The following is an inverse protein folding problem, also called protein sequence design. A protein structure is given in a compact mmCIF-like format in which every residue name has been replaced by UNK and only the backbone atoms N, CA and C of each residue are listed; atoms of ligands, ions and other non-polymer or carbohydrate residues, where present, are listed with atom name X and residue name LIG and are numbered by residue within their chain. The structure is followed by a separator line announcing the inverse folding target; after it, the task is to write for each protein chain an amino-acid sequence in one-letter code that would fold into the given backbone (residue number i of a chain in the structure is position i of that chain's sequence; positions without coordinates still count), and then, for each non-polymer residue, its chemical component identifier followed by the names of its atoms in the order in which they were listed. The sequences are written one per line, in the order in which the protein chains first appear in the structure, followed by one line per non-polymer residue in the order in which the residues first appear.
data_IF_748573577168
#
_entry.id   IF_748573577168
#
_cell.length_a   1.000
_cell.length_b   1.000
_cell.length_c   1.000
_cell.angle_alpha   90.00
_cell.angle_beta   90.00
_cell.angle_gamma   90.00
#
_symmetry.space_group_name_H-M   'P 1'
#
loop_
_entity.id
_entity.type
_entity.pdbx_description
1 polymer ?
#
# COMPACT_ATOMS: atom_id res chain seq x y z
N UNK A 1 10.77 12.98 -7.12
CA UNK A 1 10.45 13.42 -8.07
C UNK A 1 8.72 12.62 -8.26
N UNK A 2 8.68 11.31 -7.69
CA UNK A 2 7.49 10.63 -7.31
C UNK A 2 6.58 11.13 -6.16
N UNK A 3 7.34 11.26 -4.68
CA UNK A 3 7.19 12.10 -3.81
C UNK A 3 6.49 13.42 -4.31
N UNK A 4 5.37 13.55 -4.41
CA UNK A 4 4.68 14.54 -4.44
C UNK A 4 3.77 15.37 -3.51
N UNK A 5 3.97 14.57 -2.47
CA UNK A 5 3.24 14.74 -1.43
C UNK A 5 4.19 15.93 -0.37
N UNK A 6 3.93 16.92 0.62
CA UNK A 6 5.17 17.79 0.93
C UNK A 6 5.69 16.79 2.46
N UNK A 7 4.68 15.99 3.20
CA UNK A 7 5.01 15.35 4.21
C UNK A 7 5.84 13.82 3.67
N UNK A 8 5.89 13.25 2.46
CA UNK A 8 6.48 12.30 1.80
C UNK A 8 7.93 13.02 1.75
N UNK A 9 8.55 13.97 1.48
CA UNK A 9 9.38 14.40 1.29
C UNK A 9 10.23 14.94 2.26
N UNK A 10 9.60 15.27 3.49
CA UNK A 10 9.96 15.65 4.83
C UNK A 10 10.29 14.31 5.57
N UNK A 11 9.80 13.53 5.20
CA UNK A 11 10.11 12.21 6.27
C UNK A 11 10.63 10.96 5.99
N UNK A 12 10.90 11.73 4.05
CA UNK A 12 11.84 10.87 3.09
C UNK A 12 11.14 9.23 3.06
N UNK A 13 9.98 9.38 2.45
CA UNK A 13 9.14 7.88 2.70
C UNK A 13 8.24 8.10 1.70
N UNK A 14 7.58 6.89 0.67
CA UNK A 14 6.44 7.03 0.46
C UNK A 14 5.54 6.39 0.59
N UNK A 15 4.41 7.17 0.50
CA UNK A 15 2.98 7.35 1.61
C UNK A 15 2.15 6.65 -0.07
N UNK A 16 2.18 7.27 -0.67
CA UNK A 16 1.35 6.44 -1.45
C UNK A 16 1.85 5.77 -3.18
N UNK A 17 1.58 4.97 -3.41
CA UNK A 17 1.90 4.30 -5.02
C UNK A 17 2.08 5.21 -6.10
N UNK A 18 2.93 5.01 -6.46
CA UNK A 18 3.08 6.08 -7.82
C UNK A 18 3.22 4.91 -9.24
N UNK A 19 2.32 5.41 -10.17
CA UNK A 19 2.37 4.63 -11.38
C UNK A 19 3.27 5.62 -12.52
N UNK A 20 4.34 4.98 -13.35
CA UNK A 20 5.14 6.10 -14.62
C UNK A 20 5.58 5.00 -15.48
N UNK A 21 4.93 5.39 -16.78
CA UNK A 21 5.02 4.70 -18.01
C UNK A 21 6.82 5.39 -18.44
N UNK A 22 7.45 4.63 -18.79
CA UNK A 22 8.86 5.45 -19.21
C UNK A 22 9.25 4.28 -20.84
N UNK A 23 9.53 5.39 -21.94
CA UNK A 23 10.15 4.33 -22.70
C UNK A 23 11.86 3.87 -22.86
N UNK A 24 12.55 2.82 -22.88
CA UNK A 24 13.48 2.74 -22.91
C UNK A 24 14.31 1.80 -23.94
N UNK A 25 15.14 2.25 -24.60
CA UNK A 25 15.59 1.41 -25.51
C UNK A 25 17.27 0.81 -25.30
N UNK A 26 16.71 -0.95 -25.15
CA UNK A 26 17.89 -1.76 -24.65
C UNK A 26 19.26 -1.92 -25.39
N UNK A 27 20.08 -2.77 -25.00
CA UNK A 27 21.08 -2.96 -25.62
C UNK A 27 21.01 -4.05 -26.87
N UNK A 28 19.70 -4.52 -27.22
CA UNK A 28 19.19 -5.23 -28.52
C UNK A 28 18.86 -4.18 -29.26
N UNK A 29 18.65 -3.21 -29.61
CA UNK A 29 18.37 -2.12 -29.99
C UNK A 29 16.48 -1.89 -30.26
N UNK A 30 16.00 -2.58 -29.31
CA UNK A 30 14.60 -2.52 -29.26
C UNK A 30 14.25 -1.37 -28.02
N UNK A 31 13.06 -0.89 -28.69
CA UNK A 31 12.28 0.00 -27.55
C UNK A 31 11.82 -0.76 -26.74
N UNK A 32 11.77 -0.58 -25.61
CA UNK A 32 11.00 -1.19 -24.34
C UNK A 32 9.64 -0.41 -23.76
N UNK A 33 8.37 -0.49 -23.41
CA UNK A 33 7.53 0.19 -22.69
C UNK A 33 7.67 -0.03 -21.10
N UNK A 34 8.16 0.58 -20.33
CA UNK A 34 8.51 0.10 -18.97
C UNK A 34 7.29 0.68 -18.14
N UNK A 35 6.63 0.00 -17.71
CA UNK A 35 5.71 0.14 -16.09
C UNK A 35 6.30 -0.08 -14.78
N UNK A 36 6.53 1.18 -14.18
CA UNK A 36 7.33 1.59 -12.41
C UNK A 36 6.20 1.96 -11.58
N UNK A 37 5.95 0.72 -10.63
CA UNK A 37 4.97 0.94 -9.51
C UNK A 37 5.82 1.62 -8.43
N UNK A 38 5.98 2.58 -8.00
CA UNK A 38 7.14 2.69 -6.75
C UNK A 38 6.19 2.89 -5.36
N UNK A 39 6.42 1.86 -4.47
CA UNK A 39 5.24 1.48 -3.67
C UNK A 39 6.10 1.60 -1.85
N UNK A 40 5.02 2.20 -1.27
CA UNK A 40 5.33 2.66 0.19
C UNK A 40 6.52 1.25 0.97
N UNK A 41 7.33 1.70 1.47
CA UNK A 41 8.15 1.17 2.82
C UNK A 41 7.81 0.32 4.16
N UNK A 42 6.78 1.41 4.46
CA UNK A 42 6.68 1.30 5.67
C UNK A 42 5.16 0.14 5.95
N UNK A 43 5.54 -1.15 7.26
CA UNK A 43 4.49 -1.75 7.27
C UNK A 43 2.87 -1.71 7.61
N UNK A 44 2.53 -0.30 7.55
CA UNK A 44 1.29 0.13 7.92
C UNK A 44 0.60 0.45 6.57
N UNK A 45 1.55 0.42 5.28
CA UNK A 45 1.01 0.36 4.30
C UNK A 45 1.10 -0.80 3.70
N UNK A 46 1.21 -1.85 3.65
CA UNK A 46 1.92 -3.37 3.38
C UNK A 46 0.33 -3.65 2.59
N UNK A 47 -1.10 -3.28 2.74
CA UNK A 47 -2.11 -3.50 1.78
C UNK A 47 -1.70 -2.44 0.60
N UNK A 48 -1.22 -1.40 0.62
CA UNK A 48 -0.19 -0.84 -0.82
C UNK A 48 0.27 -1.49 -1.68
N UNK A 49 1.67 -1.82 -0.91
CA UNK A 49 1.93 -2.78 -1.65
C UNK A 49 1.91 -3.92 -2.40
N UNK A 50 0.89 -5.13 -1.07
CA UNK A 50 0.47 -6.10 -2.12
C UNK A 50 -0.21 -5.68 -3.10
N UNK A 51 -1.31 -4.38 -3.56
CA UNK A 51 -2.32 -4.50 -4.64
C UNK A 51 -1.11 -4.47 -5.47
N UNK A 52 -0.06 -3.34 -5.18
CA UNK A 52 0.99 -2.78 -5.91
C UNK A 52 1.84 -3.95 -7.01
N UNK A 53 1.68 -4.80 -6.45
CA UNK A 53 2.81 -6.44 -6.61
C UNK A 53 1.79 -6.98 -7.47
N UNK A 54 0.81 -6.85 -6.87
CA UNK A 54 -0.31 -7.74 -7.97
C UNK A 54 -0.58 -7.26 -9.16
N UNK A 55 -0.11 -6.28 -9.71
CA UNK A 55 -0.24 -5.07 -10.67
C UNK A 55 0.84 -5.47 -11.56
N UNK A 56 2.39 -6.31 -11.08
CA UNK A 56 3.12 -6.06 -11.63
C UNK A 56 4.10 -7.91 -11.99
N UNK A 57 5.08 -7.53 -12.97
CA UNK A 57 5.27 -9.15 -13.37
C UNK A 57 6.42 -9.42 -12.54
N UNK A 58 7.36 -8.27 -12.03
CA UNK A 58 8.71 -8.65 -11.24
C UNK A 58 8.85 -7.21 -9.89
N UNK A 59 9.88 -7.45 -9.23
CA UNK A 59 9.76 -6.72 -8.26
C UNK A 59 11.27 -6.13 -8.40
N UNK A 60 11.85 -5.15 -8.05
CA UNK A 60 13.15 -4.53 -7.74
C UNK A 60 13.50 -4.48 -6.12
N UNK A 61 14.00 -5.91 -5.59
CA UNK A 61 14.48 -5.50 -4.44
C UNK A 61 16.03 -4.79 -3.75
N UNK A 62 15.51 -3.60 -3.50
CA UNK A 62 15.97 -2.85 -3.25
C UNK A 62 17.00 -2.85 -1.11
N UNK A 63 18.03 -2.89 -1.27
CA UNK A 63 18.59 -3.29 -0.13
C UNK A 63 19.79 -2.15 -0.01
N UNK A 64 19.78 -1.59 1.35
CA UNK A 64 20.98 -0.77 1.78
C UNK A 64 22.38 -1.30 1.91
N UNK A 65 23.57 -0.92 1.30
CA UNK A 65 24.62 -1.48 1.44
C UNK A 65 25.34 -1.31 2.45
N UNK A 66 24.61 -0.20 3.08
CA UNK A 66 25.85 0.41 4.97
C UNK A 66 24.72 -0.84 6.18
N UNK A 67 23.40 -0.27 5.94
CA UNK A 67 22.46 -1.35 6.81
C UNK A 67 22.47 -2.97 6.60
N UNK A 68 22.47 -3.77 4.94
CA UNK A 68 21.83 -5.01 4.90
C UNK A 68 20.16 -5.29 5.04
N UNK A 69 20.06 -6.22 5.00
CA UNK A 69 18.30 -6.75 5.03
C UNK A 69 17.91 -6.45 6.64
N UNK A 70 16.95 -5.96 6.18
CA UNK A 70 15.78 -5.18 7.10
C UNK A 70 14.92 -5.98 7.54
N UNK A 71 13.89 -6.28 8.67
CA UNK A 71 11.99 -6.75 8.46
C UNK A 71 11.37 -6.54 7.94
N UNK A 72 11.64 -4.94 7.20
CA UNK A 72 10.98 -4.04 5.81
C UNK A 72 11.01 -5.26 4.88
N UNK A 73 12.86 -5.55 4.39
CA UNK A 73 12.93 -5.74 3.03
C UNK A 73 12.62 -7.36 3.29
N UNK A 74 12.71 -8.07 4.53
CA UNK A 74 12.23 -9.72 4.35
C UNK A 74 10.39 -9.67 4.69
N UNK A 75 9.46 -8.53 4.91
CA UNK A 75 8.22 -8.88 4.20
C UNK A 75 7.93 -8.58 3.22
N UNK A 76 8.10 -6.81 2.55
CA UNK A 76 7.96 -7.22 1.44
C UNK A 76 8.38 -8.50 0.25
N UNK A 77 9.57 -8.86 0.56
CA UNK A 77 10.42 -10.06 -0.40
C UNK A 77 9.19 -11.19 0.16
N UNK A 78 8.61 -11.56 0.66
CA UNK A 78 7.87 -12.60 0.62
C UNK A 78 5.76 -12.17 0.24
N UNK A 79 5.79 -10.49 0.37
CA UNK A 79 5.12 -10.43 -0.49
C UNK A 79 4.77 -11.28 -2.21
N UNK A 80 6.42 -10.16 -2.36
CA UNK A 80 6.65 -10.44 -3.88
C UNK A 80 6.47 -12.25 -3.99
N UNK A 81 7.57 -12.91 -3.15
CA UNK A 81 7.31 -13.92 -3.33
C UNK A 81 6.31 -14.84 -3.38
N UNK A 82 4.58 -14.43 -2.72
CA UNK A 82 3.57 -14.93 -3.01
C UNK A 82 2.91 -14.55 -4.20
N UNK A 83 3.16 -13.31 -5.00
CA UNK A 83 3.12 -12.94 -5.83
C UNK A 83 3.12 -13.76 -6.76
N UNK A 84 4.03 -14.48 -7.08
CA UNK A 84 5.37 -15.27 -7.88
C UNK A 84 5.84 -13.91 -8.85
N UNK A 85 6.13 -13.02 -8.36
CA UNK A 85 7.08 -12.40 -9.26
C UNK A 85 8.68 -12.46 -9.06
N UNK A 86 8.89 -11.93 -10.86
CA UNK A 86 10.39 -12.27 -10.06
C UNK A 86 11.02 -11.51 -9.96
N UNK A 87 12.00 -11.57 -9.15
CA UNK A 87 13.07 -10.96 -8.20
C UNK A 87 14.30 -10.30 -8.78
N UNK A 88 14.64 -9.09 -9.33
CA UNK A 88 15.63 -8.61 -9.25
C UNK A 88 16.65 -8.01 -7.91
N UNK A 89 17.35 -8.79 -7.16
CA UNK A 89 18.10 -7.81 -6.23
C UNK A 89 19.11 -7.20 -6.48
N UNK A 90 18.97 -5.72 -5.91
CA UNK A 90 19.37 -4.30 -6.42
C UNK A 90 20.61 -3.96 -4.91
N UNK A 91 21.32 -3.94 -4.69
CA UNK A 91 22.20 -3.39 -3.63
C UNK A 91 22.72 -1.70 -3.78
N UNK A 92 21.89 -0.69 -3.02
CA UNK A 92 22.04 0.67 -3.66
C UNK A 92 22.99 1.49 -2.41
N UNK A 93 23.13 3.19 -2.92
CA UNK A 93 23.99 3.42 -2.00
C UNK A 93 25.92 3.08 -1.81
N UNK A 94 26.37 2.64 -2.55
CA UNK A 94 27.48 1.98 -2.92
C UNK A 94 28.50 3.61 -2.56
N UNK A 95 28.49 4.19 -2.93
CA UNK A 95 28.74 5.46 -2.63
C UNK A 95 28.87 6.11 -1.29
N UNK A 96 28.25 5.41 -0.35
CA UNK A 96 28.61 5.80 0.98
C UNK A 96 29.73 5.43 1.70
N UNK A 97 30.66 6.13 2.26
CA UNK A 97 31.54 5.91 2.85
C UNK A 97 31.38 3.99 4.06
N UNK A 98 30.32 4.47 4.60
CA UNK A 98 30.02 2.99 5.61
C UNK A 98 29.25 1.41 4.54
N UNK A 99 28.72 1.90 3.42
CA UNK A 99 28.66 0.75 2.38
C UNK A 99 29.69 -0.43 2.75
N UNK A 100 28.81 -1.60 2.84
CA UNK A 100 29.43 -3.04 2.57
C UNK A 100 29.21 -3.74 1.51
N UNK A 101 29.12 -3.32 0.41
CA UNK A 101 28.40 -3.67 -0.60
C UNK A 101 28.62 -5.12 -0.89
N UNK A 102 30.08 -6.18 -0.44
CA UNK A 102 30.07 -7.40 -1.12
C UNK A 102 29.76 -8.40 0.29
N UNK A 103 29.36 -7.81 1.71
CA UNK A 103 29.28 -8.57 2.51
C UNK A 103 27.61 -8.63 2.62
N UNK A 104 26.85 -7.54 2.14
CA UNK A 104 25.29 -7.42 1.78
C UNK A 104 24.90 -8.23 0.63
N UNK A 105 26.03 -8.27 -0.68
CA UNK A 105 25.59 -9.21 -1.69
C UNK A 105 25.54 -10.44 -0.99
N UNK A 106 26.33 -11.31 -0.06
CA UNK A 106 26.58 -12.60 0.24
C UNK A 106 24.94 -12.95 0.98
N UNK A 107 24.98 -11.80 1.95
CA UNK A 107 23.15 -11.52 2.66
C UNK A 107 22.93 -12.01 1.68
N UNK A 108 22.77 -11.11 0.60
CA UNK A 108 21.03 -10.94 -0.35
C UNK A 108 21.39 -12.82 -1.04
N UNK A 109 22.31 -12.86 -1.60
CA UNK A 109 22.59 -14.56 -1.96
C UNK A 109 22.30 -15.43 -1.68
N UNK A 110 22.59 -15.19 -0.23
CA UNK A 110 22.21 -16.65 0.81
C UNK A 110 20.87 -16.49 1.45
N UNK A 111 19.67 -15.58 1.42
CA UNK A 111 18.54 -15.24 1.43
C UNK A 111 18.00 -16.07 0.07
N UNK A 112 17.85 -15.42 -1.26
CA UNK A 112 17.45 -15.84 -2.19
C UNK A 112 17.60 -16.84 -2.77
N UNK A 113 18.88 -17.17 -2.71
CA UNK A 113 19.43 -18.42 -3.13
C UNK A 113 19.71 -17.93 -4.67
N UNK A 114 20.52 -17.03 -5.25
CA UNK A 114 20.07 -16.43 -6.68
C UNK A 114 22.11 -16.65 -7.01
N UNK A 115 22.80 -16.58 -7.93
CA UNK A 115 23.96 -16.64 -8.50
C UNK A 115 24.62 -15.08 -8.22
N UNK A 116 25.85 -15.03 -7.45
CA UNK A 116 26.01 -13.84 -7.31
C UNK A 116 26.05 -12.25 -8.18
N UNK A 117 26.41 -13.07 -9.47
CA UNK A 117 26.46 -12.35 -10.67
C UNK A 117 25.00 -11.68 -10.94
N UNK A 118 24.05 -12.30 -10.84
CA UNK A 118 22.86 -11.20 -10.67
C UNK A 118 22.50 -10.39 -9.78
N UNK A 119 23.37 -9.86 -8.73
CA UNK A 119 22.92 -9.02 -7.57
C UNK A 119 23.67 -7.66 -7.99
N UNK A 120 22.91 -6.68 -8.35
CA UNK A 120 23.03 -5.61 -8.62
C UNK A 120 23.93 -4.43 -8.05
N UNK A 121 24.69 -3.97 -8.40
CA UNK A 121 25.04 -2.89 -7.35
C UNK A 121 25.41 -1.55 -7.55
N UNK A 122 24.28 -0.82 -7.07
CA UNK A 122 24.62 0.96 -7.67
C UNK A 122 24.24 2.12 -6.94
N UNK A 123 24.37 3.00 -7.58
CA UNK A 123 24.76 4.60 -6.52
C UNK A 123 23.09 5.02 -7.37
N UNK A 124 22.16 5.07 -6.43
CA UNK A 124 20.54 5.84 -7.12
C UNK A 124 21.32 7.20 -6.90
N UNK A 125 22.49 7.77 -6.03
CA UNK A 125 22.54 9.23 -5.89
C UNK A 125 23.49 9.33 -6.94
N UNK A 126 24.75 9.03 -7.48
CA UNK A 126 25.56 9.16 -8.72
C UNK A 126 24.49 8.96 -10.25
N UNK A 127 23.72 7.91 -10.23
CA UNK A 127 23.59 7.34 -11.26
C UNK A 127 24.01 6.31 -11.41
N UNK A 128 25.47 6.10 -10.60
CA UNK A 128 26.09 4.45 -11.14
C UNK A 128 25.60 3.48 -11.40
N UNK A 129 25.66 2.33 -12.31
CA UNK A 129 25.07 1.57 -13.15
C UNK A 129 23.60 0.76 -12.87
N UNK A 130 23.35 2.43 -13.21
CA UNK A 130 21.39 2.36 -12.69
C UNK A 130 20.71 1.65 -14.22
N UNK A 131 21.79 2.04 -15.08
CA UNK A 131 21.30 1.38 -16.84
C UNK A 131 21.20 -0.39 -16.53
N UNK A 132 22.28 -0.94 -15.67
CA UNK A 132 22.57 -2.47 -15.53
C UNK A 132 20.93 -2.86 -14.85
N UNK A 133 20.78 -2.17 -14.35
CA UNK A 133 19.08 -2.27 -13.42
C UNK A 133 17.72 -2.08 -14.63
N UNK A 134 17.86 -1.67 -15.58
CA UNK A 134 17.11 -1.20 -16.86
C UNK A 134 16.92 -2.62 -17.67
N UNK A 135 18.28 -3.44 -17.71
CA UNK A 135 19.01 -3.82 -19.10
C UNK A 135 18.36 -5.20 -18.23
N UNK A 136 18.62 -5.82 -17.08
CA UNK A 136 18.16 -6.91 -16.25
C UNK A 136 16.15 -6.97 -16.15
N UNK A 137 15.60 -5.80 -15.87
CA UNK A 137 14.54 -5.73 -16.35
C UNK A 137 13.82 -6.35 -17.64
N UNK A 138 14.60 -6.05 -18.62
CA UNK A 138 14.59 -6.21 -19.70
C UNK A 138 14.87 -7.76 -19.84
N UNK A 139 15.77 -8.76 -19.77
CA UNK A 139 16.05 -9.47 -20.22
C UNK A 139 15.57 -10.88 -18.74
N UNK A 140 15.05 -10.44 -17.96
CA UNK A 140 14.50 -11.37 -16.44
C UNK A 140 13.17 -11.45 -16.38
N UNK A 141 12.43 -9.95 -16.12
CA UNK A 141 11.16 -9.72 -15.95
C UNK A 141 10.60 -10.40 -17.07
N UNK A 142 9.18 -11.09 -17.09
CA UNK A 142 8.64 -11.73 -18.05
C UNK A 142 7.79 -10.95 -18.68
N UNK A 143 7.46 -10.42 -20.09
CA UNK A 143 6.60 -9.29 -20.46
C UNK A 143 4.86 -9.78 -19.89
N UNK A 144 4.29 -9.01 -19.70
CA UNK A 144 2.84 -9.01 -19.53
C UNK A 144 1.83 -10.20 -20.04
N UNK A 145 1.40 -11.02 -19.71
CA UNK A 145 0.69 -11.60 -20.16
C UNK A 145 -0.92 -11.37 -20.06
N UNK A 146 -1.41 -11.60 -21.46
CA UNK A 146 -2.97 -11.31 -21.98
C UNK A 146 -3.27 -11.26 -23.31
N UNK A 147 -4.47 -11.66 -23.06
CA UNK A 147 -5.50 -11.28 -24.99
C UNK A 147 -5.71 -10.27 -25.70
N UNK A 148 -5.39 -9.21 -25.93
CA UNK A 148 -5.51 -8.00 -26.86
C UNK A 148 -7.15 -7.93 -26.95
N UNK A 149 -7.97 -9.80 -27.74
CA UNK A 149 -8.80 -9.50 -28.44
C UNK A 149 -9.81 -10.54 -27.46
N UNK A 150 -9.53 -10.70 -26.54
CA UNK A 150 -10.54 -11.27 -25.19
C UNK A 150 -11.37 -10.32 -24.84
N UNK A 151 -12.38 -10.50 -23.82
CA UNK A 151 -13.37 -9.30 -22.80
C UNK A 151 -12.34 -8.60 -22.15
N UNK A 152 -12.73 -7.23 -22.16
CA UNK A 152 -12.01 -6.21 -21.33
C UNK A 152 -11.97 -6.96 -19.69
N UNK A 153 -11.03 -6.66 -19.26
CA UNK A 153 -10.51 -7.23 -17.68
C UNK A 153 -9.29 -5.95 -17.06
N UNK A 154 -9.85 -5.37 -17.06
CA UNK A 154 -8.95 -3.87 -16.07
C UNK A 154 -8.79 -4.00 -14.74
N UNK A 155 -8.26 -4.19 -14.16
CA UNK A 155 -7.79 -4.32 -12.37
C UNK A 155 -7.72 -2.82 -12.26
N UNK A 156 -8.67 -2.42 -11.05
CA UNK A 156 -8.12 -0.98 -10.47
C UNK A 156 -7.00 -1.14 -9.49
N UNK A 157 -6.07 -1.11 -9.19
CA UNK A 157 -5.10 -1.39 -8.45
C UNK A 157 -4.74 -0.08 -7.63
N UNK A 158 -5.38 1.08 -7.82
CA UNK A 158 -5.17 2.60 -6.67
C UNK A 158 -6.25 3.75 -7.21
N UNK A 159 -6.73 4.54 -6.61
CA UNK A 159 -7.49 5.60 -7.00
C UNK A 159 -6.98 6.96 -6.40
N UNK A 160 -7.40 7.82 -6.68
CA UNK A 160 -7.38 9.34 -6.33
C UNK A 160 -8.60 9.91 -6.74
N UNK A 161 -9.07 11.23 -6.17
CA UNK A 161 -9.98 12.15 -6.29
C UNK A 161 -9.56 13.18 -6.90
N UNK A 162 -10.15 13.73 -8.06
CA UNK A 162 -9.73 14.86 -8.95
C UNK A 162 -11.11 15.79 -8.65
N UNK A 163 -10.61 17.49 -8.31
CA UNK A 163 -12.04 18.32 -8.32
C UNK A 163 -12.57 18.09 -9.98
N UNK A 164 -12.32 18.21 -10.89
CA UNK A 164 -12.83 18.62 -12.13
C UNK A 164 -13.06 17.35 -12.75
N UNK A 165 -12.32 16.24 -12.97
CA UNK A 165 -12.46 14.73 -13.03
C UNK A 165 -13.34 14.10 -12.73
N UNK A 166 -12.96 14.04 -11.61
CA UNK A 166 -14.30 13.07 -10.51
C UNK A 166 -13.06 11.93 -10.41
N UNK A 167 -13.34 10.74 -9.48
CA UNK A 167 -12.28 9.90 -9.21
C UNK A 167 -11.43 9.36 -10.97
N UNK A 168 -10.37 9.55 -10.59
CA UNK A 168 -9.07 9.11 -11.84
C UNK A 168 -8.56 7.51 -10.47
N UNK A 169 -9.31 6.40 -11.61
CA UNK A 169 -8.55 5.07 -11.27
C UNK A 169 -7.68 4.78 -12.48
N UNK A 170 -6.57 4.01 -11.23
CA UNK A 170 -5.37 3.41 -11.83
C UNK A 170 -5.51 2.29 -12.11
N UNK A 171 -5.56 1.62 -13.21
CA UNK A 171 -5.69 0.26 -13.76
C UNK A 171 -4.51 -0.44 -14.97
N UNK A 172 -4.55 -1.49 -14.39
CA UNK A 172 -3.68 -2.10 -15.35
C UNK A 172 -4.82 -3.52 -16.27
N UNK A 173 -4.77 -3.00 -17.37
CA UNK A 173 -5.33 -3.94 -18.43
C UNK A 173 -4.66 -5.32 -18.53
N UNK A 174 -5.52 -6.18 -18.13
CA UNK A 174 -5.15 -7.59 -18.32
C UNK A 174 -5.58 -8.60 -19.87
N UNK A 175 -6.56 -8.01 -19.79
CA UNK A 175 -7.14 -8.32 -21.19
C UNK A 175 -7.92 -7.13 -21.87
N UNK A 176 -7.95 -7.57 -23.35
CA UNK A 176 -8.71 -6.54 -23.92
C UNK A 176 -8.30 -5.32 -24.29
N UNK A 177 -9.07 -4.49 -24.82
CA UNK A 177 -8.77 -3.03 -24.94
C UNK A 177 -9.75 -2.13 -24.20
N UNK A 178 -9.26 -0.52 -23.63
CA UNK A 178 -10.29 0.27 -23.69
C UNK A 178 -10.13 1.60 -24.21
N UNK A 179 -10.98 2.03 -24.91
CA UNK A 179 -10.85 3.16 -25.61
C UNK A 179 -11.76 4.54 -25.17
N UNK A 180 -11.51 5.66 -25.17
CA UNK A 180 -12.40 6.83 -24.55
C UNK A 180 -13.53 6.92 -24.69
N UNK A 181 -14.58 6.54 -25.86
CA UNK A 181 -15.52 6.26 -25.84
C UNK A 181 -16.68 5.07 -25.80
N UNK A 182 -15.96 4.47 -24.74
CA UNK A 182 -16.64 2.79 -24.21
C UNK A 182 -17.46 3.09 -23.79
N UNK A 183 -18.49 2.17 -22.89
CA UNK A 183 -19.22 2.03 -21.86
C UNK A 183 -18.90 1.28 -20.91
N UNK A 184 -18.08 0.95 -19.72
CA UNK A 184 -17.38 0.70 -19.36
C UNK A 184 -18.38 0.10 -17.46
N UNK A 185 -18.03 -0.88 -17.16
CA UNK A 185 -18.79 -1.43 -15.88
C UNK A 185 -18.02 -2.05 -14.82
N UNK A 186 -17.93 -1.37 -14.03
CA UNK A 186 -17.44 -1.83 -12.59
C UNK A 186 -18.43 -3.35 -11.94
N UNK A 187 -17.71 -4.14 -11.73
CA UNK A 187 -18.08 -5.62 -11.88
C UNK A 187 -18.37 -5.64 -10.27
N UNK A 188 -17.86 -4.79 -9.12
CA UNK A 188 -17.93 -5.43 -7.92
C UNK A 188 -19.42 -4.20 -7.49
N UNK A 189 -19.78 -3.31 -7.99
CA UNK A 189 -20.26 -2.17 -7.50
C UNK A 189 -21.73 -2.68 -8.59
N UNK A 190 -21.70 -3.03 -10.01
CA UNK A 190 -22.84 -2.77 -11.01
C UNK A 190 -22.75 -1.52 -11.63
N UNK A 191 -22.05 -0.60 -11.02
CA UNK A 191 -21.95 1.11 -11.72
C UNK A 191 -21.49 0.96 -13.18
N UNK A 192 -21.83 1.86 -13.83
CA UNK A 192 -21.71 1.71 -15.13
C UNK A 192 -21.04 3.36 -15.62
N UNK A 193 -19.97 3.37 -16.06
CA UNK A 193 -19.17 5.12 -16.36
C UNK A 193 -18.86 4.88 -17.77
N UNK A 194 -18.92 6.10 -18.23
CA UNK A 194 -18.27 6.48 -19.64
C UNK A 194 -17.33 7.27 -19.37
N UNK A 195 -15.87 6.73 -19.58
CA UNK A 195 -14.64 7.79 -19.26
C UNK A 195 -14.57 8.93 -19.79
N UNK A 196 -14.29 10.17 -18.73
CA UNK A 196 -14.13 11.46 -19.44
C UNK A 196 -12.87 11.02 -20.26
N UNK A 197 -12.24 10.60 -19.67
CA UNK A 197 -10.44 10.97 -20.15
C UNK A 197 -10.18 9.22 -19.41
N UNK A 198 -9.05 9.02 -20.96
CA UNK A 198 -8.24 7.93 -20.46
C UNK A 198 -6.51 8.07 -20.76
N UNK A 199 -5.51 7.53 -19.85
CA UNK A 199 -4.78 7.86 -20.32
C UNK A 199 -3.55 6.92 -19.57
N UNK A 200 -2.27 7.50 -19.93
CA UNK A 200 -0.66 7.00 -19.24
C UNK A 200 0.30 8.38 -18.23
N UNK A 201 0.62 7.49 -16.75
CA UNK A 201 1.48 8.47 -16.49
C UNK A 201 3.09 9.01 -16.98
N UNK A 202 3.08 9.89 -17.86
CA UNK A 202 4.87 10.29 -18.44
C UNK A 202 5.93 11.31 -17.85
N UNK A 203 5.84 11.28 -16.65
CA UNK A 203 5.32 10.98 -15.23
C UNK A 203 4.11 11.60 -15.11
N UNK A 204 3.99 13.08 -15.41
CA UNK A 204 2.41 13.74 -15.74
C UNK A 204 1.49 12.64 -16.68
N UNK A 205 0.13 13.14 -15.91
CA UNK A 205 -0.87 12.73 -16.90
C UNK A 205 -0.89 12.98 -18.19
N UNK A 206 -1.13 12.14 -19.36
CA UNK A 206 -0.89 12.37 -20.38
C UNK A 206 -2.39 11.30 -20.74
N UNK A 207 -2.63 11.62 -21.86
CA UNK A 207 -3.97 11.19 -22.82
C UNK A 207 -3.73 10.34 -23.48
N UNK A 208 -4.11 9.14 -23.89
CA UNK A 208 -4.11 8.23 -24.97
C UNK A 208 -5.15 7.93 -25.67
N UNK A 209 -5.14 7.30 -26.82
CA UNK A 209 -6.56 6.68 -27.68
C UNK A 209 -6.96 5.32 -27.19
N UNK A 210 -5.61 4.91 -26.74
CA UNK A 210 -5.99 3.27 -26.36
C UNK A 210 -5.21 3.23 -25.00
N UNK A 211 -6.02 1.84 -24.30
CA UNK A 211 -4.88 1.29 -23.17
C UNK A 211 -5.03 -0.05 -23.93
N UNK A 212 -4.09 -0.62 -24.08
CA UNK A 212 -4.23 -2.53 -24.05
C UNK A 212 -3.53 -3.44 -23.03
N UNK A 213 -4.45 -4.45 -23.45
CA UNK A 213 -3.53 -5.70 -23.04
C UNK A 213 -2.10 -5.73 -22.43
N UNK A 214 -1.46 -5.46 -20.94
CA UNK A 214 -0.60 -5.51 -20.50
C UNK A 214 0.05 -3.63 -20.57
N UNK A 215 -1.11 -2.59 -20.56
CA UNK A 215 -0.56 -1.35 -20.56
C UNK A 215 -1.10 -1.33 -18.62
N UNK A 216 -0.31 -0.53 -18.15
CA UNK A 216 -0.77 0.41 -16.53
C UNK A 216 -1.26 2.22 -17.13
N UNK A 217 -1.83 2.20 -17.12
CA UNK A 217 -2.38 3.47 -17.26
C UNK A 217 -4.24 4.05 -16.08
N UNK A 218 -4.62 4.88 -16.43
CA UNK A 218 -5.55 5.70 -16.20
C UNK A 218 -6.65 5.88 -16.33
N UNK A 219 -8.32 5.61 -16.00
CA UNK A 219 -9.16 6.17 -16.28
C UNK A 219 -9.70 7.33 -15.52
N UNK A 220 -10.26 8.25 -16.10
CA UNK A 220 -11.22 9.44 -15.07
C UNK A 220 -12.46 9.37 -15.57
N UNK A 221 -12.87 8.58 -14.29
CA UNK A 221 -14.23 7.79 -14.30
C UNK A 221 -15.69 8.73 -14.52
N UNK A 222 -15.33 10.23 -13.46
CA UNK A 222 -16.05 10.93 -13.63
C UNK A 222 -17.16 10.98 -12.31
N UNK A 223 -16.86 9.40 -11.85
CA UNK A 223 -17.63 9.16 -10.35
C UNK A 223 -17.30 10.31 -9.74
N UNK A 224 -18.13 10.39 -8.37
CA UNK A 224 -17.86 11.53 -7.14
C UNK A 224 -17.18 10.84 -6.13
N UNK A 225 -17.46 9.55 -5.91
CA UNK A 225 -16.71 8.79 -4.84
C UNK A 225 -15.50 7.77 -4.94
N UNK A 226 -14.37 7.74 -4.34
CA UNK A 226 -14.04 6.64 -4.32
C UNK A 226 -14.61 5.37 -3.72
N UNK A 227 -15.04 5.35 -3.12
CA UNK A 227 -16.30 4.22 -2.87
C UNK A 227 -17.18 3.28 -4.38
N UNK A 228 -17.15 4.15 -5.16
CA UNK A 228 -18.12 3.84 -6.18
C UNK A 228 -17.01 3.16 -7.07
N UNK A 229 -15.45 3.35 -7.10
CA UNK A 229 -14.57 2.92 -7.98
C UNK A 229 -13.72 1.86 -6.91
N UNK A 230 -13.76 0.98 -6.34
CA UNK A 230 -13.36 0.54 -5.24
C UNK A 230 -12.17 -0.71 -5.75
N UNK A 231 -10.66 0.17 -5.32
CA UNK A 231 -9.27 -0.74 -5.80
C UNK A 231 -9.65 -2.15 -5.38
N UNK A 232 -9.49 -3.30 -6.29
CA UNK A 232 -9.66 -4.17 -6.61
C UNK A 232 -10.90 -4.66 -7.33
N UNK A 233 -11.64 -3.94 -7.86
CA UNK A 233 -12.85 -4.04 -8.77
C UNK A 233 -12.10 -4.11 -9.89
N UNK A 234 -12.77 -5.15 -10.97
CA UNK A 234 -12.57 -5.35 -12.53
C UNK A 234 -13.06 -4.54 -13.07
N UNK A 235 -13.12 -3.50 -14.37
CA UNK A 235 -13.18 -2.59 -15.08
C UNK A 235 -13.26 -3.81 -16.32
N UNK A 236 -14.82 -3.55 -16.84
CA UNK A 236 -15.04 -4.32 -18.52
C UNK A 236 -15.76 -3.33 -19.12
N UNK A 237 -16.08 -4.11 -19.80
CA UNK A 237 -16.95 -3.77 -21.19
C UNK A 237 -18.70 -3.86 -20.61
N UNK A 238 -19.39 -2.79 -20.95
CA UNK A 238 -20.93 -2.74 -20.80
C UNK A 238 -21.53 -4.00 -21.40
N UNK A 239 -20.88 -4.00 -22.68
CA UNK A 239 -21.36 -5.23 -23.87
C UNK A 239 -19.94 -5.80 -24.58
N UNK A 240 -20.35 -6.89 -24.17
CA UNK A 240 -19.33 -8.22 -24.66
C UNK A 240 -17.87 -8.18 -23.38
N UNK A 241 -18.59 -7.70 -22.41
CA UNK A 241 -17.55 -7.95 -21.71
C UNK A 241 -17.26 -9.06 -20.57
N UNK A 242 -16.51 -9.25 -20.02
CA UNK A 242 -16.08 -10.21 -19.10
C UNK A 242 -16.98 -10.64 -18.03
N UNK A 243 -17.23 -12.48 -18.10
CA UNK A 243 -17.97 -12.62 -17.20
C UNK A 243 -17.74 -12.95 -15.63
N UNK A 244 -16.40 -13.15 -15.19
CA UNK A 244 -15.82 -13.02 -14.39
C UNK A 244 -14.83 -12.15 -14.08
N UNK A 245 -14.65 -11.57 -12.61
CA UNK A 245 -14.00 -10.79 -12.89
C UNK A 245 -12.43 -11.39 -11.71
N UNK A 246 -11.26 -11.05 -12.13
CA UNK A 246 -10.13 -10.53 -11.94
C UNK A 246 -10.35 -11.34 -10.27
N UNK A 247 -9.12 -11.94 -9.82
CA UNK A 247 -9.32 -11.80 -8.05
C UNK A 247 -8.56 -10.50 -7.79
N UNK A 248 -9.97 -10.18 -7.09
CA UNK A 248 -9.63 -8.65 -6.20
C UNK A 248 -9.37 -8.74 -5.33
N UNK A 249 -8.45 -7.14 -4.34
CA UNK A 249 -8.16 -7.70 -3.21
C UNK A 249 -9.04 -7.72 -1.79
N UNK A 250 -8.39 -7.92 -0.99
CA UNK A 250 -9.21 -8.33 0.15
C UNK A 250 -9.52 -6.62 1.00
N UNK A 251 -10.30 -6.25 1.65
CA UNK A 251 -10.23 -5.10 1.87
C UNK A 251 -9.80 -4.54 3.34
N UNK A 252 -8.87 -3.04 3.14
CA UNK A 252 -8.53 -2.75 4.15
C UNK A 252 -8.52 -2.54 5.43
N UNK A 253 -8.50 -3.67 6.48
CA UNK A 253 -9.42 -3.32 7.70
C UNK A 253 -7.94 -2.69 8.67
N UNK A 254 -8.98 -1.70 9.15
CA UNK A 254 -8.36 -0.93 10.27
C UNK A 254 -8.07 -1.67 11.75
N UNK A 255 -6.70 -1.52 12.10
CA UNK A 255 -6.34 -2.16 13.28
C UNK A 255 -5.89 -1.43 14.68
N UNK A 256 -5.79 -0.04 14.09
CA UNK A 256 -5.78 1.02 15.20
C UNK A 256 -7.25 1.91 15.39
N UNK A 257 -7.48 2.23 16.66
CA UNK A 257 -8.72 3.37 16.44
C UNK A 257 -8.16 4.39 17.71
N UNK A 258 -8.54 5.63 16.85
CA UNK A 258 -8.38 7.08 18.18
C UNK A 258 -9.79 7.84 17.99
N UNK A 259 -10.08 8.56 19.05
CA UNK A 259 -10.84 9.35 18.58
C UNK A 259 -10.18 10.80 18.13
N UNK A 260 -10.31 11.47 17.59
CA UNK A 260 -10.37 12.67 17.40
C UNK A 260 -11.43 13.93 18.10
N UNK A 261 -10.88 14.70 18.32
CA UNK A 261 -11.21 15.85 19.19
C UNK A 261 -11.30 17.43 18.51
N UNK A 262 -11.91 18.14 17.88
CA UNK A 262 -11.07 19.66 17.64
C UNK A 262 -11.16 20.30 19.00
N UNK A 263 -10.02 21.15 18.85
CA UNK A 263 -9.75 21.90 20.15
C UNK A 263 -10.62 22.75 20.14
N UNK A 264 -11.35 23.83 19.45
CA UNK A 264 -13.02 24.62 19.71
C UNK A 264 -13.79 23.22 18.40
N UNK A 265 -15.00 23.56 19.21
CA UNK A 265 -16.13 22.99 19.14
C UNK A 265 -16.85 23.62 17.77
N UNK A 266 -16.54 24.94 17.75
CA UNK A 266 -17.34 25.31 16.63
C UNK A 266 -16.53 24.74 15.43
N UNK A 267 -15.46 23.98 14.92
CA UNK A 267 -14.45 23.61 13.82
C UNK A 267 -15.13 22.12 13.99
N UNK A 268 -16.04 21.56 14.24
CA UNK A 268 -16.59 19.86 14.52
C UNK A 268 -16.91 19.67 13.20
N UNK A 269 -17.74 20.74 12.41
CA UNK A 269 -18.30 20.65 10.86
C UNK A 269 -16.85 20.96 10.01
N UNK A 270 -16.16 21.26 9.92
CA UNK A 270 -15.23 21.15 9.17
C UNK A 270 -13.80 20.54 9.78
N UNK A 271 -13.58 19.58 10.71
CA UNK A 271 -12.96 18.11 11.21
C UNK A 271 -14.21 17.19 10.30
N UNK A 272 -15.31 16.98 10.32
CA UNK A 272 -16.32 16.07 9.59
C UNK A 272 -15.79 16.41 8.29
N UNK A 273 -15.85 17.36 7.41
CA UNK A 273 -15.93 17.74 5.87
C UNK A 273 -14.61 17.32 5.56
N UNK A 274 -13.06 17.94 6.45
CA UNK A 274 -12.09 16.61 6.36
C UNK A 274 -11.60 16.09 5.92
N UNK A 275 -12.59 15.10 7.24
CA UNK A 275 -12.28 13.70 7.70
C UNK A 275 -13.08 13.36 6.07
N UNK A 276 -14.04 13.28 5.74
CA UNK A 276 -14.63 13.35 4.72
C UNK A 276 -13.91 13.24 3.00
N UNK A 277 -13.24 14.23 2.79
CA UNK A 277 -12.60 14.78 1.83
C UNK A 277 -11.05 14.03 1.63
N UNK A 278 -10.64 13.75 3.32
CA UNK A 278 -9.65 12.99 3.50
C UNK A 278 -9.75 11.43 2.76
N UNK A 279 -11.28 10.60 3.39
CA UNK A 279 -11.68 9.49 3.17
C UNK A 279 -12.09 9.09 1.07
N UNK A 280 -11.98 10.54 0.92
CA UNK A 280 -12.10 10.59 -0.24
C UNK A 280 -11.18 9.94 -1.31
N UNK A 281 -10.03 9.92 -0.83
CA UNK A 281 -8.42 9.49 -0.96
C UNK A 281 -7.61 8.48 -0.34
N UNK A 282 -8.54 8.01 0.85
CA UNK A 282 -7.74 6.97 1.79
C UNK A 282 -9.27 6.45 1.50
N UNK A 283 -9.28 5.01 1.14
CA UNK A 283 -10.36 3.15 1.38
C UNK A 283 -9.66 3.02 2.80
N UNK A 284 -8.63 3.19 3.38
CA UNK A 284 -8.43 2.57 5.01
C UNK A 284 -8.82 3.41 5.87
N UNK A 285 -9.03 4.70 5.40
CA UNK A 285 -9.56 6.00 6.96
C UNK A 285 -11.30 5.24 6.81
N UNK A 286 -11.15 4.74 8.13
CA UNK A 286 -13.12 4.79 8.68
C UNK A 286 -13.08 5.67 9.79
N UNK A 287 -14.27 5.95 9.29
CA UNK A 287 -14.16 7.38 11.14
C UNK A 287 -15.79 7.14 11.27
N UNK A 288 -16.31 7.58 12.51
CA UNK A 288 -18.22 7.21 13.24
C UNK A 288 -18.20 8.72 14.03
N UNK A 289 -18.74 8.87 14.31
CA UNK A 289 -19.10 9.80 15.35
C UNK A 289 -19.15 9.78 16.34
N UNK A 290 -18.41 10.37 17.66
CA UNK A 290 -18.32 10.28 18.82
C UNK A 290 -18.35 10.84 20.04
N UNK A 291 -18.67 11.18 20.73
CA UNK A 291 -19.33 12.25 22.36
C UNK A 291 -18.19 11.66 23.34
N UNK A 292 -17.54 12.38 24.27
CA UNK A 292 -16.80 12.00 24.95
C UNK A 292 -17.31 13.58 25.75
N UNK A 293 -17.68 12.81 27.39
CA UNK A 293 -17.88 13.80 28.25
C UNK A 293 -16.78 14.80 28.66
N UNK A 294 -15.55 14.66 28.27
CA UNK A 294 -14.49 15.77 28.51
C UNK A 294 -13.66 16.37 27.32
N UNK A 295 -13.86 15.35 26.41
CA UNK A 295 -13.48 16.72 25.03
C UNK A 295 -14.98 16.72 24.02
N UNK A 296 -15.96 16.99 24.12
CA UNK A 296 -17.14 16.64 23.65
C UNK A 296 -17.37 15.85 22.67
N UNK A 297 -17.77 16.95 21.37
CA UNK A 297 -18.35 16.09 20.24
C UNK A 297 -17.17 15.76 19.31
N UNK A 298 -16.61 14.67 18.96
CA UNK A 298 -15.72 14.16 17.70
C UNK A 298 -15.65 12.97 17.21
N UNK A 299 -14.80 12.39 16.56
CA UNK A 299 -14.82 11.28 15.44
C UNK A 299 -14.06 10.47 16.05
N UNK A 300 -14.57 9.00 16.14
CA UNK A 300 -13.86 7.69 16.01
C UNK A 300 -12.90 7.31 14.94
N UNK A 301 -11.97 7.09 15.14
CA UNK A 301 -11.21 7.31 13.46
C UNK A 301 -10.32 6.06 13.79
N UNK A 302 -10.48 5.15 12.92
CA UNK A 302 -9.81 3.50 12.59
C UNK A 302 -8.64 3.81 11.74
N UNK A 303 -7.57 3.27 11.84
CA UNK A 303 -5.95 3.29 11.15
C UNK A 303 -5.55 2.31 10.39
N UNK A 304 -4.50 1.83 9.23
CA UNK A 304 -3.93 0.32 9.25
C UNK A 304 -2.87 0.27 10.71
N UNK A 305 -2.17 1.94 10.83
CA UNK A 305 -1.27 1.61 11.85
C UNK A 305 -1.18 3.36 12.60
N UNK A 306 0.07 2.88 13.56
CA UNK A 306 0.21 4.26 14.27
C UNK A 306 0.74 4.85 13.37
N UNK A 307 1.51 4.81 12.43
CA UNK A 307 2.47 5.61 11.89
C UNK A 307 1.24 6.13 10.48
N UNK A 308 0.36 5.20 10.25
CA UNK A 308 -1.04 6.45 9.67
C UNK A 308 -1.90 7.25 10.18
N UNK A 309 -2.10 6.73 11.21
CA UNK A 309 -3.17 7.63 11.97
C UNK A 309 -2.41 9.15 12.22
N UNK A 310 -0.77 8.95 12.31
CA UNK A 310 0.43 10.48 12.53
C UNK A 310 0.08 11.15 11.04
N UNK A 311 0.06 10.38 10.42
CA UNK A 311 -0.14 11.01 8.72
C UNK A 311 -1.23 11.76 9.12
N UNK A 312 -2.46 11.15 8.95
CA UNK A 312 -3.65 11.57 9.19
C UNK A 312 -3.94 12.34 9.95
N UNK A 313 -3.12 12.40 11.05
CA UNK A 313 -3.46 14.02 12.17
C UNK A 313 -2.83 14.99 11.13
N UNK A 314 -1.37 14.71 10.96
CA UNK A 314 -0.43 15.88 10.43
C UNK A 314 -1.26 16.83 9.17
N UNK A 315 -1.65 15.67 7.96
CA UNK A 315 -2.66 16.40 7.12
C UNK A 315 -3.76 17.12 7.37
N UNK A 316 -4.99 16.58 8.37
CA UNK A 316 -5.77 17.22 9.17
C UNK A 316 -5.10 18.78 9.55
N UNK A 317 -4.11 18.90 10.31
CA UNK A 317 -3.94 20.39 10.91
C UNK A 317 -3.17 20.98 9.73
N UNK A 318 -2.61 20.81 9.00
CA UNK A 318 -1.47 21.48 7.65
C UNK A 318 -2.70 21.27 6.58
N UNK A 319 -3.56 20.70 6.06
CA UNK A 319 -4.12 20.71 4.77
C UNK A 319 -4.89 21.52 5.32
N UNK A 320 -6.27 21.62 6.35
CA UNK A 320 -7.20 21.44 6.81
C UNK A 320 -7.06 23.20 7.61
N UNK A 321 -5.82 23.15 8.24
CA UNK A 321 -5.97 23.70 9.45
C UNK A 321 -6.87 23.85 10.80
N UNK A 322 -6.95 22.71 11.17
CA UNK A 322 -7.62 22.27 12.19
C UNK A 322 -6.61 21.59 13.33
N UNK A 323 -7.33 22.33 14.52
CA UNK A 323 -5.84 22.07 15.98
C UNK A 323 -7.02 21.01 16.96
N UNK A 324 -6.29 19.61 16.58
CA UNK A 324 -7.10 18.37 17.01
C UNK A 324 -6.64 17.82 18.06
N UNK A 325 -7.11 17.15 18.97
CA UNK A 325 -6.81 16.14 20.45
C UNK A 325 -7.01 15.00 19.84
N UNK A 326 -5.71 14.45 19.47
CA UNK A 326 -6.15 12.28 19.33
C UNK A 326 -6.21 12.11 20.55
N UNK A 327 -6.79 10.91 21.00
CA UNK A 327 -6.74 10.17 22.44
C UNK A 327 -6.15 8.66 21.81
N UNK A 328 -5.11 8.45 23.24
CA UNK A 328 -4.86 7.31 23.21
C UNK A 328 -5.09 6.17 21.99
N UNK A 329 -4.56 5.72 21.68
CA UNK A 329 -4.41 4.35 20.37
C UNK A 329 -5.63 3.08 21.11
N UNK A 330 -5.90 2.71 20.35
CA UNK A 330 -6.59 1.57 20.97
C UNK A 330 -7.03 0.23 19.69
N UNK A 331 -7.56 -0.92 20.10
CA UNK A 331 -7.65 -1.99 19.57
C UNK A 331 -9.36 -2.12 19.50
N UNK A 332 -9.89 -3.04 18.40
CA UNK A 332 -11.47 -3.59 18.61
C UNK A 332 -11.32 -4.72 19.67
N UNK A 333 -12.17 -5.05 20.71
CA UNK A 333 -12.35 -6.11 21.70
C UNK A 333 -13.58 -6.90 21.07
N UNK A 334 -13.84 -8.67 21.60
CA UNK A 334 -15.06 -8.34 21.13
C UNK A 334 -14.97 -9.22 22.68
N UNK A 335 -16.43 -8.75 22.60
CA UNK A 335 -17.14 -9.51 24.34
C UNK A 335 -18.28 -10.07 23.96
N UNK A 336 -18.15 -11.66 24.61
CA UNK A 336 -18.87 -12.60 24.76
C UNK A 336 -20.39 -11.82 26.06
N UNK A 337 -21.47 -11.35 25.70
CA UNK A 337 -22.60 -11.71 26.80
C UNK A 337 -22.96 -12.76 27.42
N UNK A 338 -23.16 -13.18 28.55
CA UNK A 338 -23.55 -14.13 29.52
C UNK A 338 -25.11 -14.72 28.54
N UNK A 339 -25.76 -13.96 27.57
CA UNK A 339 -26.54 -14.42 26.78
C UNK A 339 -26.36 -15.64 25.94
N UNK A 340 -24.72 -15.00 25.22
CA UNK A 340 -24.61 -16.10 23.93
C UNK A 340 -23.83 -15.08 23.05
N UNK A 341 -24.62 -14.16 23.01
CA UNK A 341 -23.90 -12.66 21.99
C UNK A 341 -22.75 -12.03 22.36
N UNK A 342 -22.62 -11.98 21.18
CA UNK A 342 -20.63 -11.41 21.15
C UNK A 342 -21.13 -10.36 20.32
N UNK A 343 -20.60 -9.39 20.89
CA UNK A 343 -20.62 -7.64 20.36
C UNK A 343 -19.26 -7.58 20.51
N UNK A 344 -18.62 -6.26 19.00
CA UNK A 344 -17.61 -6.11 18.89
C UNK A 344 -17.55 -4.40 19.60
N UNK A 345 -16.49 -4.17 20.43
CA UNK A 345 -16.35 -2.71 21.04
C UNK A 345 -15.67 -1.95 20.09
N UNK A 346 -15.00 -0.82 19.71
CA UNK A 346 -13.79 -0.64 19.72
C UNK A 346 -13.26 0.50 20.84
N UNK A 347 -14.84 1.31 21.34
CA UNK A 347 -14.63 2.44 22.27
C UNK A 347 -14.74 2.05 23.56
N UNK A 348 -13.72 2.23 24.94
CA UNK A 348 -14.30 1.60 26.08
C UNK A 348 -15.43 2.17 26.79
N UNK A 349 -16.08 3.04 26.33
CA UNK A 349 -17.15 3.47 26.67
C UNK A 349 -18.52 2.93 26.14
N UNK A 350 -18.06 2.05 25.60
CA UNK A 350 -19.22 1.12 24.74
C UNK A 350 -19.11 -0.44 25.36
N UNK A 351 -18.30 -0.93 26.87
CA UNK A 351 -18.15 -1.55 27.77
C UNK A 351 -19.19 -2.15 28.13
N UNK A 352 -20.35 -2.84 27.89
CA UNK A 352 -21.53 -3.31 28.54
C UNK A 352 -21.29 -3.72 29.87
N UNK A 353 -22.19 -3.52 31.34
CA UNK A 353 -22.36 -3.72 32.33
C UNK A 353 -21.22 -4.97 32.74
N UNK A 354 -20.13 -5.11 33.50
CA UNK A 354 -19.76 -6.07 33.76
C UNK A 354 -20.40 -7.02 34.24
N UNK A 355 -21.78 -7.20 34.88
CA UNK A 355 -22.53 -8.44 34.95
C UNK A 355 -23.00 -9.17 34.06
N UNK A 356 -23.07 -8.51 32.75
CA UNK A 356 -23.38 -9.02 32.01
C UNK A 356 -22.84 -9.84 30.63
N UNK A 357 -20.68 -9.57 31.56
CA UNK A 357 -20.13 -9.93 30.51
C UNK A 357 -19.61 -11.69 31.09
N UNK A 358 -19.20 -12.52 29.87
CA UNK A 358 -18.75 -13.90 29.96
C UNK A 358 -17.08 -14.03 29.92
N UNK A 359 -16.86 -13.23 29.19
CA UNK A 359 -15.53 -13.02 28.43
C UNK A 359 -15.04 -12.20 27.51
N UNK A 360 -13.81 -11.47 27.83
CA UNK A 360 -13.81 -10.40 27.16
C UNK A 360 -12.40 -11.13 26.22
N UNK A 361 -12.31 -10.84 24.83
CA UNK A 361 -11.56 -11.49 23.80
C UNK A 361 -10.45 -10.20 22.92
N UNK A 362 -9.59 -10.06 23.58
CA UNK A 362 -8.75 -8.71 22.58
C UNK A 362 -7.96 -9.88 21.66
N UNK A 363 -7.55 -8.52 20.65
CA UNK A 363 -6.76 -9.10 19.61
C UNK A 363 -5.51 -9.86 19.49
N UNK A 364 -4.99 -10.84 19.16
CA UNK A 364 -3.49 -11.66 19.72
C UNK A 364 -2.72 -11.51 17.97
N UNK A 365 -2.14 -11.29 17.78
CA UNK A 365 -1.06 -11.07 16.55
C UNK A 365 -0.13 -12.04 16.19
N UNK A 366 0.29 -12.55 15.21
CA UNK A 366 1.53 -13.38 15.47
C UNK A 366 2.64 -12.65 15.05
N UNK A 367 3.78 -12.33 15.80
CA UNK A 367 4.91 -11.08 15.62
C UNK A 367 6.11 -12.37 15.51
N UNK A 368 6.80 -11.85 14.46
CA UNK A 368 8.71 -12.39 13.36
C UNK A 368 9.00 -11.02 13.90
N UNK A 369 9.94 -11.18 14.67
CA UNK A 369 11.23 -10.11 14.90
C UNK A 369 12.41 -10.86 14.22
N UNK A 370 13.09 -9.90 13.42
CA UNK A 370 14.48 -10.27 12.95
C UNK A 370 15.18 -9.28 13.77
N UNK A 371 16.27 -9.43 13.91
CA UNK A 371 17.66 -9.05 14.78
C UNK A 371 18.74 -9.71 15.24
N UNK A 372 19.75 -9.01 15.22
CA UNK A 372 21.13 -9.33 15.83
C UNK A 372 21.26 -9.58 16.88
N UNK A 373 22.07 -11.34 17.30
CA UNK A 373 21.76 -12.06 18.43
C UNK A 373 22.05 -11.12 19.67
N UNK A 374 22.93 -10.09 20.03
CA UNK A 374 22.88 -9.07 20.82
C UNK A 374 22.02 -8.33 21.30
N UNK A 375 21.37 -8.16 20.33
CA UNK A 375 19.70 -7.09 20.98
C UNK A 375 18.72 -8.33 21.61
N UNK A 376 18.85 -10.26 21.38
CA UNK A 376 17.48 -10.90 21.56
C UNK A 376 17.10 -11.09 22.83
N UNK A 377 18.20 -10.71 24.25
CA UNK A 377 17.88 -10.67 25.54
C UNK A 377 16.92 -9.66 25.87
N UNK A 378 17.06 -7.97 25.08
CA UNK A 378 16.36 -6.88 25.50
C UNK A 378 14.77 -6.87 25.15
N UNK A 379 14.80 -7.64 23.51
CA UNK A 379 13.37 -7.91 23.05
C UNK A 379 13.08 -8.93 23.29
N UNK A 380 13.59 -10.03 24.21
CA UNK A 380 12.84 -11.10 24.77
C UNK A 380 12.15 -10.49 26.11
N UNK A 381 13.20 -9.58 27.04
CA UNK A 381 12.75 -8.62 27.85
C UNK A 381 11.64 -8.07 27.89
N UNK A 382 11.45 -6.86 26.74
CA UNK A 382 9.79 -6.42 26.04
C UNK A 382 8.84 -6.73 25.62
N UNK A 383 9.05 -7.85 24.92
CA UNK A 383 7.96 -9.02 24.58
C UNK A 383 7.42 -9.36 25.96
N UNK A 384 8.02 -9.95 26.08
CA UNK A 384 6.96 -10.57 27.72
C UNK A 384 6.63 -9.41 28.74
N UNK A 385 7.54 -8.46 28.91
CA UNK A 385 6.46 -7.35 29.51
C UNK A 385 5.61 -6.55 28.95
N UNK A 386 5.45 -7.21 27.52
CA UNK A 386 3.78 -6.36 26.86
C UNK A 386 3.36 -8.18 26.75
N UNK A 387 3.13 -9.20 27.49
CA UNK A 387 2.53 -10.19 27.60
C UNK A 387 2.61 -11.00 26.45
N UNK A 388 3.73 -10.82 25.49
CA UNK A 388 3.45 -11.99 24.38
C UNK A 388 4.34 -13.23 24.87
N UNK A 389 3.77 -14.18 23.59
CA UNK A 389 4.31 -15.57 24.46
C UNK A 389 5.01 -15.70 23.63
N UNK A 390 6.34 -16.05 23.59
CA UNK A 390 7.42 -16.85 22.59
C UNK A 390 6.98 -18.45 22.43
N UNK A 391 7.63 -18.67 20.85
CA UNK A 391 6.95 -19.09 20.09
C UNK A 391 7.94 -20.35 19.62
N UNK A 392 8.90 -19.77 18.83
CA UNK A 392 9.97 -20.36 18.08
C UNK A 392 10.94 -19.39 17.88
N UNK A 393 12.49 -19.19 17.76
CA UNK A 393 13.69 -18.82 17.56
C UNK A 393 14.37 -19.51 16.22
N UNK A 394 14.67 -19.05 15.12
CA UNK A 394 15.90 -19.97 14.27
C UNK A 394 17.25 -18.72 13.69
N UNK A 395 18.50 -19.26 13.86
CA UNK A 395 19.30 -18.42 13.43
C UNK A 395 19.80 -18.42 12.57
N UNK A 396 18.94 -17.47 11.72
CA UNK A 396 18.92 -17.43 10.18
C UNK A 396 20.86 -17.28 9.72
N UNK A 397 21.55 -17.37 10.44
CA UNK A 397 22.86 -17.16 10.08
C UNK A 397 23.92 -17.78 10.87
N UNK A 398 24.29 -19.00 10.22
CA UNK A 398 25.25 -20.18 11.09
C UNK A 398 26.50 -19.71 10.96
N UNK A 399 26.86 -18.72 11.03
CA UNK A 399 28.60 -17.90 11.15
C UNK A 399 28.35 -16.48 11.99
N UNK A 400 27.43 -16.23 12.79
CA UNK A 400 27.52 -15.45 13.81
C UNK A 400 26.83 -15.39 15.19
#
# INVERSE_FOLDING_TARGET
LLDSMDLERERGVTIKASAVRMLWTAADGVQYEMNLIDTPGHVDFTYEVSRALQACEGALLVVDASQGIEAQTLANLYLAMEADLTIIPVINKIDLPAARPDDVKREVVDLLGVPEDSVICVSAKTGQNVEAILQAVVDHIPPPSGDPEAPLRALVFDSHYDSYRGVISYVRVVDGSIKQNDRLLLMSTNGRIEPIEIGVFTPEMTKCDELMAGSVGYIATGLKTVRDCRVGDTITHVHNGAKEPLSGYKPAKPMVFAGFYPVDNDDYQDLRDALEKLQLNDAALTYQPESSQALNLGFRVGFLGLFHMTIVQERLEREYDLDIIATAPSVEYQVVLKSGETITIDSPAELPDENLIAEIREPWMEIQIFTPERYIGKIMELVTGKHGIFKSMDYLDASR
#
